data_IF_174536668835
#
_entry.id   IF_174536668835
#
_cell.length_a   1.000
_cell.length_b   1.000
_cell.length_c   1.000
_cell.angle_alpha   90.00
_cell.angle_beta   90.00
_cell.angle_gamma   90.00
#
_symmetry.space_group_name_H-M   'P 1'
#
loop_
_entity.id
_entity.type
_entity.pdbx_description
1 polymer ?
#
# COMPACT_ATOMS: atom_id res chain seq x y z
N UNK A 1 18.81 -0.78 -19.13
CA UNK A 1 17.90 -0.20 -17.97
C UNK A 1 17.90 -0.99 -16.48
N UNK A 2 18.83 -0.86 -15.69
CA UNK A 2 19.27 -1.94 -14.59
C UNK A 2 17.83 -2.07 -13.51
N UNK A 3 17.79 -3.49 -13.21
CA UNK A 3 16.10 -4.17 -12.83
C UNK A 3 15.25 -2.90 -11.67
N UNK A 4 16.98 -2.59 -10.82
CA UNK A 4 16.35 -2.02 -9.77
C UNK A 4 15.52 -0.41 -9.92
N UNK A 5 16.41 0.38 -11.29
CA UNK A 5 15.61 1.32 -11.74
C UNK A 5 14.14 1.38 -12.18
N UNK A 6 13.95 -0.34 -12.69
CA UNK A 6 12.86 -0.12 -13.58
C UNK A 6 11.59 -0.43 -12.27
N UNK A 7 12.36 -1.05 -11.29
CA UNK A 7 11.17 -0.90 -10.24
C UNK A 7 10.80 0.31 -9.40
N UNK A 8 11.58 1.15 -9.37
CA UNK A 8 11.20 2.51 -8.72
C UNK A 8 10.76 3.18 -9.42
N UNK A 9 10.90 3.07 -10.96
CA UNK A 9 9.82 3.99 -11.78
C UNK A 9 8.88 3.32 -11.80
N UNK A 10 8.26 1.97 -11.93
CA UNK A 10 6.84 1.35 -11.71
C UNK A 10 6.18 2.14 -10.68
N UNK A 11 7.14 1.91 -9.27
CA UNK A 11 6.24 2.53 -7.99
C UNK A 11 6.23 4.04 -8.02
N UNK A 12 6.67 4.59 -8.52
CA UNK A 12 6.93 6.40 -8.50
C UNK A 12 5.56 6.45 -9.61
N UNK A 13 5.09 5.74 -10.64
CA UNK A 13 4.29 5.83 -11.65
C UNK A 13 2.86 5.23 -11.23
N UNK A 14 2.96 4.58 -10.44
CA UNK A 14 2.07 3.63 -9.67
C UNK A 14 1.10 4.56 -8.44
N UNK A 15 1.96 5.08 -7.56
CA UNK A 15 1.90 5.87 -6.47
C UNK A 15 1.23 7.31 -6.49
N UNK A 16 2.00 7.80 -7.99
CA UNK A 16 1.65 8.98 -8.74
C UNK A 16 -0.20 8.96 -9.10
N UNK A 17 0.05 7.87 -9.74
CA UNK A 17 -1.52 7.58 -10.41
C UNK A 17 -2.95 7.37 -9.63
N UNK A 18 -2.30 6.53 -8.94
CA UNK A 18 -3.38 6.34 -7.26
C UNK A 18 -3.76 7.56 -6.72
N UNK A 19 -2.34 8.53 -6.11
CA UNK A 19 -3.00 9.65 -5.48
C UNK A 19 -3.56 10.73 -6.25
N UNK A 20 -3.40 10.65 -8.22
CA UNK A 20 -4.21 11.35 -8.70
C UNK A 20 -5.23 10.94 -9.07
N UNK A 21 -5.62 9.57 -9.15
CA UNK A 21 -6.88 9.36 -9.22
C UNK A 21 -7.90 9.61 -8.01
N UNK A 22 -7.56 8.96 -6.81
CA UNK A 22 -8.29 9.30 -5.96
C UNK A 22 -8.14 10.71 -5.33
N UNK A 23 -7.43 11.25 -5.22
CA UNK A 23 -7.37 13.27 -5.56
C UNK A 23 -8.58 13.26 -6.15
N UNK A 24 -8.58 13.34 -7.45
CA UNK A 24 -9.90 13.54 -8.57
C UNK A 24 -11.21 13.20 -8.16
N UNK A 25 -11.06 11.85 -7.53
CA UNK A 25 -12.20 11.32 -7.22
C UNK A 25 -13.06 11.84 -5.95
N UNK A 26 -12.44 13.55 -5.27
CA UNK A 26 -12.26 13.37 -3.71
C UNK A 26 -12.52 12.96 -2.46
N UNK A 27 -11.34 11.64 -2.54
CA UNK A 27 -11.36 10.47 -1.63
C UNK A 27 -10.44 11.31 -0.73
N UNK A 28 -10.25 11.56 0.51
CA UNK A 28 -9.46 11.25 1.57
C UNK A 28 -9.34 10.71 2.52
N UNK A 29 -9.75 9.42 2.18
CA UNK A 29 -9.46 8.58 2.96
C UNK A 29 -8.75 7.76 3.60
N UNK A 30 -7.88 8.38 4.05
CA UNK A 30 -6.19 7.71 4.44
C UNK A 30 -5.91 6.35 4.61
N UNK A 31 -7.06 5.63 5.42
CA UNK A 31 -7.09 4.35 5.68
C UNK A 31 -6.98 3.52 3.44
N UNK A 32 -7.78 4.21 2.82
CA UNK A 32 -7.83 3.66 1.77
C UNK A 32 -6.67 3.94 0.84
N UNK A 33 -5.83 4.70 0.37
CA UNK A 33 -4.59 5.46 0.38
C UNK A 33 -3.68 4.67 1.04
N UNK A 34 -3.15 4.55 1.93
CA UNK A 34 -2.56 2.77 2.91
C UNK A 34 -2.94 1.84 2.05
N UNK A 35 -4.09 1.20 2.30
CA UNK A 35 -4.13 0.24 1.34
C UNK A 35 -3.72 -0.13 -0.21
N UNK A 36 -4.27 0.97 -0.30
CA UNK A 36 -3.68 0.86 -1.79
C UNK A 36 -2.49 1.13 -2.06
N UNK A 37 -1.58 1.72 -1.53
CA UNK A 37 0.27 1.52 -1.91
C UNK A 37 0.61 0.72 -1.27
N UNK A 38 -0.05 -0.52 -0.36
CA UNK A 38 0.50 -1.69 0.17
C UNK A 38 0.01 -2.34 -1.19
N UNK A 39 -1.02 -2.53 -1.82
CA UNK A 39 -1.02 -3.59 -2.85
C UNK A 39 -0.30 -3.30 -3.71
N UNK A 40 -0.08 -2.07 -4.20
CA UNK A 40 0.66 -1.58 -5.01
C UNK A 40 2.17 -2.13 -5.14
N UNK A 41 2.81 -1.87 -3.59
CA UNK A 41 4.09 -2.20 -3.37
C UNK A 41 4.17 -3.20 -3.50
N UNK A 42 3.39 -4.30 -3.23
CA UNK A 42 3.36 -6.00 -2.74
C UNK A 42 3.62 -6.61 -4.44
N UNK A 43 2.73 -5.71 -5.38
CA UNK A 43 2.21 -6.24 -7.29
C UNK A 43 3.53 -5.78 -7.60
N UNK A 44 4.00 -5.01 -7.21
CA UNK A 44 5.41 -4.03 -7.84
C UNK A 44 6.72 -5.31 -7.95
N UNK A 45 6.84 -5.38 -6.41
CA UNK A 45 7.49 -6.89 -5.78
C UNK A 45 7.22 -8.00 -6.92
N UNK A 46 5.98 -8.16 -6.57
CA UNK A 46 5.78 -9.31 -6.78
C UNK A 46 5.99 -9.34 -8.60
N UNK A 47 5.55 -9.01 -9.35
CA UNK A 47 5.66 -8.15 -10.47
C UNK A 47 7.33 -8.51 -11.30
N UNK A 48 7.99 -7.83 -9.90
CA UNK A 48 9.73 -7.61 -10.65
C UNK A 48 10.00 -9.31 -10.37
N UNK A 49 9.74 -10.01 -9.77
CA UNK A 49 10.50 -11.60 -9.38
C UNK A 49 10.83 -11.60 -7.86
N UNK A 50 10.54 -12.17 -7.36
CA UNK A 50 10.59 -12.84 -5.92
C UNK A 50 12.08 -13.42 -5.75
N UNK A 51 12.90 -13.55 -7.22
CA UNK A 51 14.01 -13.98 -6.74
C UNK A 51 15.30 -13.38 -7.12
N UNK A 52 15.74 -11.86 -6.43
CA UNK A 52 16.84 -12.08 -6.07
C UNK A 52 17.02 -12.03 -4.69
N UNK A 53 18.07 -13.21 -3.85
CA UNK A 53 18.20 -13.11 -2.77
C UNK A 53 18.91 -12.11 -2.33
N UNK A 54 19.31 -10.97 -2.80
CA UNK A 54 20.32 -10.19 -2.81
C UNK A 54 19.55 -8.67 -1.96
N UNK A 55 18.08 -8.61 -2.78
CA UNK A 55 17.68 -7.31 -2.69
C UNK A 55 17.51 -6.85 -1.09
N UNK A 56 18.46 -5.99 -0.49
CA UNK A 56 18.59 -6.24 1.15
C UNK A 56 17.25 -5.97 1.88
N UNK A 57 18.05 -6.61 3.44
CA UNK A 57 17.57 -6.36 4.78
C UNK A 57 16.21 -5.44 4.38
N UNK A 58 16.30 -4.23 4.13
CA UNK A 58 16.11 -3.26 4.66
C UNK A 58 15.23 -3.18 3.53
N UNK A 59 15.07 -3.39 2.47
CA UNK A 59 13.48 -3.88 1.52
C UNK A 59 12.00 -5.15 2.06
N UNK A 60 12.89 -6.02 2.88
CA UNK A 60 13.00 -7.00 3.43
C UNK A 60 11.34 -6.45 4.56
N UNK A 61 12.08 -5.53 5.66
CA UNK A 61 11.62 -4.91 6.77
C UNK A 61 10.46 -4.24 6.29
N UNK A 62 11.14 -3.23 4.89
CA UNK A 62 9.89 -2.19 4.50
C UNK A 62 8.26 -2.85 3.99
N UNK A 63 9.24 -3.95 3.52
CA UNK A 63 7.63 -5.07 3.07
C UNK A 63 7.07 -5.69 4.75
N UNK A 64 8.07 -6.29 5.52
CA UNK A 64 6.76 -6.68 6.36
C UNK A 64 6.26 -5.58 7.48
N UNK A 65 6.72 -4.50 7.32
CA UNK A 65 6.25 -3.34 7.94
C UNK A 65 4.77 -2.84 7.00
N UNK A 66 5.17 -2.98 5.75
CA UNK A 66 3.69 -2.70 4.92
C UNK A 66 2.69 -3.43 5.89
N UNK A 67 2.97 -4.91 5.27
CA UNK A 67 2.21 -5.61 5.70
C UNK A 67 1.15 -5.79 7.00
N UNK A 68 2.30 -5.79 7.86
CA UNK A 68 1.81 -5.43 9.40
C UNK A 68 0.77 -4.42 9.48
N UNK A 69 0.77 -2.84 9.22
CA UNK A 69 0.02 -1.78 8.96
C UNK A 69 -0.99 -2.51 8.11
N UNK A 70 -1.14 -3.14 6.92
CA UNK A 70 -2.30 -3.07 6.24
C UNK A 70 -2.68 -4.39 7.03
N UNK A 71 -2.31 -5.54 7.57
CA UNK A 71 -3.08 -6.30 7.91
C UNK A 71 -3.94 -5.41 9.22
N UNK A 72 -3.44 -4.48 10.34
CA UNK A 72 -4.02 -4.10 11.07
C UNK A 72 -5.06 -3.01 11.02
N UNK A 73 -5.02 -2.43 9.66
CA UNK A 73 -6.06 -1.71 8.96
C UNK A 73 -7.25 -2.88 8.50
N UNK A 74 -6.40 -3.42 7.61
CA UNK A 74 -7.99 -4.57 7.13
C UNK A 74 -8.66 -5.31 8.62
N UNK A 75 -7.97 -6.07 9.42
CA UNK A 75 -8.96 -6.15 11.00
C UNK A 75 -9.74 -5.05 11.08
N UNK A 76 -9.10 -4.20 11.16
CA UNK A 76 -10.35 -2.28 12.03
C UNK A 76 -11.37 -2.59 10.77
N UNK A 77 -11.03 -2.58 9.33
CA UNK A 77 -12.08 -2.45 8.51
C UNK A 77 -12.98 -3.43 8.00
N UNK A 78 -12.31 -4.44 8.50
CA UNK A 78 -13.30 -6.24 8.48
C UNK A 78 -14.34 -6.15 9.78
N UNK A 79 -13.73 -5.39 11.03
CA UNK A 79 -14.51 -5.35 12.54
C UNK A 79 -15.69 -4.05 12.21
N UNK A 80 -15.39 -3.13 11.69
CA UNK A 80 -16.16 -2.39 11.21
C UNK A 80 -17.52 -2.46 10.02
N UNK A 81 -17.17 -3.43 9.06
CA UNK A 81 -18.09 -4.09 8.27
C UNK A 81 -18.88 -5.16 8.78
N UNK A 82 -18.21 -5.87 9.84
CA UNK A 82 -19.10 -7.25 10.64
C UNK A 82 -19.63 -6.63 12.16
N UNK A 83 -19.51 -5.52 12.73
CA UNK A 83 -20.19 -4.61 13.83
C UNK A 83 -21.03 -3.25 13.69
N UNK A 84 -20.63 -2.94 12.13
CA UNK A 84 -21.26 -1.71 12.55
C UNK A 84 -20.89 -0.49 12.90
N UNK A 85 -19.50 -0.49 13.54
CA UNK A 85 -18.89 0.81 14.42
C UNK A 85 -17.97 1.05 13.39
N UNK A 86 -18.56 2.80 13.04
CA UNK A 86 -17.53 3.51 12.23
C UNK A 86 -16.93 4.24 13.12
N UNK A 87 -15.50 2.69 13.54
CA UNK A 87 -14.66 3.83 14.40
C UNK A 87 -13.80 4.40 13.66
N UNK A 88 -13.38 4.40 12.12
CA UNK A 88 -12.39 5.65 11.58
C UNK A 88 -13.73 6.79 11.04
N UNK A 89 -14.69 6.47 11.33
CA UNK A 89 -15.50 8.19 11.46
C UNK A 89 -14.92 9.49 11.71
N UNK A 90 -13.89 8.80 13.47
CA UNK A 90 -13.15 9.95 14.12
C UNK A 90 -11.55 10.53 13.83
N UNK A 91 -11.08 9.49 12.37
CA UNK A 91 -10.09 9.70 11.35
C UNK A 91 -10.29 10.38 10.10
N UNK A 92 -11.62 10.91 9.88
CA UNK A 92 -12.17 11.22 8.89
C UNK A 92 -11.86 12.65 8.69
N UNK A 93 -11.12 13.58 9.53
CA UNK A 93 -10.88 15.46 10.08
C UNK A 93 -10.17 15.40 8.69
#
# INVERSE_FOLDING_TARGET
MDSETRLILLMSIMFTATVVIFSALGEDRLDLYVSMFTLEYFVSIALHGAFKPKVGLYMNIIGYFLLAVFSLIVVGRVIEVLYGVYIWDMLRL
#
